data_IF_384262089251
#
_entry.id   IF_384262089251
#
_cell.length_a   1.000
_cell.length_b   1.000
_cell.length_c   1.000
_cell.angle_alpha   90.00
_cell.angle_beta   90.00
_cell.angle_gamma   90.00
#
_symmetry.space_group_name_H-M   'P 1'
#
loop_
_entity.id
_entity.type
_entity.pdbx_description
1 polymer ?
#
# COMPACT_ATOMS: atom_id res chain seq x y z
N UNK A 1 18.68 -5.47 3.31
CA UNK A 1 20.27 -5.28 4.20
C UNK A 1 20.53 -3.95 4.24
N UNK A 2 21.47 -3.22 4.62
CA UNK A 2 21.83 -2.22 4.46
C UNK A 2 23.12 -1.79 3.68
N UNK A 3 23.37 -1.52 3.19
CA UNK A 3 24.92 -0.73 2.24
C UNK A 3 25.16 0.66 2.34
N UNK A 4 25.99 0.83 3.04
CA UNK A 4 27.31 2.17 3.04
C UNK A 4 27.50 2.19 1.72
N UNK A 5 27.14 3.63 1.35
CA UNK A 5 27.39 4.39 0.01
C UNK A 5 27.72 5.62 -0.18
N UNK A 6 28.96 5.98 -0.61
CA UNK A 6 29.08 7.21 -0.69
C UNK A 6 28.88 7.78 -1.82
N UNK A 7 27.90 9.08 -2.03
CA UNK A 7 27.09 9.70 -3.17
C UNK A 7 27.12 10.82 -2.86
N UNK A 8 27.61 12.31 -3.96
CA UNK A 8 27.35 13.30 -3.96
C UNK A 8 25.78 13.36 -4.00
N UNK A 9 25.39 14.30 -3.20
CA UNK A 9 23.82 14.57 -3.19
C UNK A 9 23.77 16.33 -2.33
N UNK A 10 22.74 16.92 -3.33
CA UNK A 10 22.23 18.20 -3.11
C UNK A 10 21.92 18.36 -1.39
N UNK A 11 22.58 18.73 -0.57
CA UNK A 11 22.27 19.12 1.40
C UNK A 11 21.31 20.22 0.81
N UNK A 12 21.05 20.92 0.31
CA UNK A 12 19.86 22.08 0.49
C UNK A 12 17.91 20.67 0.37
N UNK A 13 18.34 20.39 -1.00
CA UNK A 13 17.40 19.11 -1.21
C UNK A 13 17.33 18.19 0.00
N UNK A 14 18.11 18.08 0.26
CA UNK A 14 18.07 16.77 1.71
C UNK A 14 17.66 17.59 2.89
N UNK A 15 17.64 18.66 3.03
CA UNK A 15 17.22 19.70 4.29
C UNK A 15 15.78 19.64 4.10
N UNK A 16 15.78 20.28 2.91
CA UNK A 16 13.73 20.68 2.31
C UNK A 16 13.14 19.40 2.20
N UNK A 17 13.70 17.99 2.37
CA UNK A 17 13.13 16.80 2.10
C UNK A 17 12.47 16.42 3.16
N UNK A 18 13.87 17.06 4.29
CA UNK A 18 13.87 16.36 5.35
C UNK A 18 12.66 17.20 6.49
N UNK A 19 12.18 18.75 6.43
CA UNK A 19 11.41 19.51 6.61
C UNK A 19 10.13 18.88 5.88
N UNK A 20 10.16 18.47 5.13
CA UNK A 20 8.60 17.90 4.00
C UNK A 20 8.29 16.53 4.92
N UNK A 21 9.49 15.54 5.40
CA UNK A 21 8.92 14.06 5.63
C UNK A 21 9.31 14.21 7.16
N UNK A 22 9.62 15.27 7.65
CA UNK A 22 9.60 15.52 9.66
C UNK A 22 10.86 14.57 9.95
N UNK A 23 12.22 14.16 8.98
CA UNK A 23 13.14 13.41 9.53
C UNK A 23 14.18 14.68 9.81
N UNK A 24 15.29 13.73 10.46
CA UNK A 24 16.41 15.05 10.89
C UNK A 24 17.70 14.36 10.73
N UNK A 25 17.92 12.93 10.61
CA UNK A 25 19.27 12.73 9.98
C UNK A 25 19.46 12.44 8.56
N UNK A 26 19.90 12.82 7.48
CA UNK A 26 20.20 12.79 6.28
C UNK A 26 20.08 10.98 5.92
N UNK A 27 20.63 10.10 5.93
CA UNK A 27 20.23 8.82 5.78
C UNK A 27 18.50 8.50 6.21
N UNK A 28 18.17 9.13 7.21
CA UNK A 28 16.55 8.74 7.57
C UNK A 28 15.28 9.65 6.72
N UNK A 29 16.05 10.67 5.92
CA UNK A 29 15.36 11.22 5.44
C UNK A 29 15.68 10.94 3.79
N UNK A 30 16.61 10.60 3.38
CA UNK A 30 16.88 9.56 1.83
C UNK A 30 16.24 8.12 2.02
N UNK A 31 15.90 7.70 3.03
CA UNK A 31 15.35 6.02 3.40
C UNK A 31 13.70 6.41 2.93
N UNK A 32 13.34 7.55 4.01
CA UNK A 32 12.15 8.02 4.04
C UNK A 32 11.64 8.32 2.44
N UNK A 33 12.14 9.28 1.87
CA UNK A 33 11.91 9.50 0.56
C UNK A 33 12.15 8.42 -0.39
N UNK A 34 12.56 7.80 -0.37
CA UNK A 34 12.93 6.51 -1.52
C UNK A 34 11.11 5.76 -1.08
N UNK A 35 11.35 5.25 0.19
CA UNK A 35 9.72 4.65 0.59
C UNK A 35 8.48 5.34 -0.11
N UNK A 36 8.12 6.86 0.37
CA UNK A 36 6.98 7.49 -0.33
C UNK A 36 7.16 7.22 -1.30
N UNK A 37 8.22 7.46 -2.41
CA UNK A 37 8.04 7.66 -4.08
C UNK A 37 7.83 5.94 -4.41
N UNK A 38 8.12 4.91 -3.59
CA UNK A 38 7.90 3.34 -3.68
C UNK A 38 5.83 3.81 -3.66
N UNK A 39 5.48 4.03 -2.44
CA UNK A 39 4.04 4.11 -1.92
C UNK A 39 3.66 4.65 -3.28
N UNK A 40 3.99 5.87 -3.33
CA UNK A 40 3.08 6.62 -4.19
C UNK A 40 3.16 5.95 -5.35
N UNK A 41 3.90 5.81 -6.27
CA UNK A 41 3.95 4.97 -7.74
C UNK A 41 2.75 3.62 -7.71
N UNK A 42 3.20 2.92 -6.44
CA UNK A 42 2.15 1.44 -6.26
C UNK A 42 0.54 2.25 -6.05
N UNK A 43 0.54 3.36 -4.89
CA UNK A 43 -1.15 3.81 -4.93
C UNK A 43 -1.70 4.40 -6.09
N UNK A 44 -0.77 4.94 -7.49
CA UNK A 44 -1.27 5.27 -8.65
C UNK A 44 -1.43 4.19 -9.54
N UNK A 45 -0.72 2.90 -9.52
CA UNK A 45 -0.38 1.85 -10.32
C UNK A 45 -2.15 1.09 -10.02
N UNK A 46 -2.90 1.18 -8.44
CA UNK A 46 -4.01 1.22 -8.30
C UNK A 46 -5.00 2.19 -9.40
N UNK A 47 -4.76 3.22 -8.89
CA UNK A 47 -6.00 4.23 -10.17
C UNK A 47 -5.14 3.97 -11.54
N UNK A 48 -5.01 3.20 -12.10
CA UNK A 48 -4.69 2.39 -13.19
C UNK A 48 -5.17 0.78 -13.16
N UNK A 49 -5.43 0.74 -12.46
CA UNK A 49 -6.07 -1.01 -12.07
C UNK A 49 -7.48 -1.03 -12.71
N UNK A 50 -7.87 -1.02 -13.84
CA UNK A 50 -8.86 -1.32 -14.73
C UNK A 50 -8.87 -3.23 -14.59
N UNK A 51 -9.81 -3.51 -13.25
CA UNK A 51 -10.15 -4.94 -13.72
C UNK A 51 -11.01 -5.37 -14.84
N UNK A 52 -10.92 -6.34 -15.38
CA UNK A 52 -11.79 -7.10 -16.32
C UNK A 52 -12.93 -7.29 -15.36
N UNK A 53 -13.53 -7.25 -14.49
CA UNK A 53 -14.71 -7.68 -13.68
C UNK A 53 -15.95 -6.61 -14.25
N UNK A 54 -17.41 -8.04 -14.47
CA UNK A 54 -18.38 -7.49 -14.58
C UNK A 54 -19.09 -7.39 -13.28
N UNK A 55 -20.57 -6.84 -13.24
CA UNK A 55 -21.55 -7.31 -12.22
C UNK A 55 -21.40 -8.63 -11.91
N UNK A 56 -21.39 -9.61 -13.10
CA UNK A 56 -21.87 -11.03 -13.01
C UNK A 56 -20.77 -11.57 -12.55
N UNK A 57 -19.58 -11.42 -12.56
CA UNK A 57 -18.10 -12.11 -11.52
C UNK A 57 -18.48 -11.43 -10.64
N UNK A 58 -19.13 -10.81 -10.26
CA UNK A 58 -19.02 -10.68 -8.41
C UNK A 58 -19.85 -11.20 -7.61
N UNK A 59 -21.24 -11.12 -8.57
CA UNK A 59 -22.48 -12.32 -8.02
C UNK A 59 -21.80 -13.80 -7.99
N UNK A 60 -20.87 -14.43 -8.89
CA UNK A 60 -20.53 -15.26 -8.78
C UNK A 60 -19.35 -15.83 -7.68
N UNK A 61 -18.41 -14.71 -6.86
CA UNK A 61 -17.84 -14.95 -6.17
C UNK A 61 -18.38 -14.46 -5.10
N UNK A 62 -19.78 -14.14 -4.35
CA UNK A 62 -21.04 -13.81 -3.64
C UNK A 62 -21.10 -15.47 -3.44
N UNK A 63 -21.75 -16.35 -4.69
CA UNK A 63 -22.21 -17.42 -4.46
C UNK A 63 -21.48 -18.36 -3.40
N UNK A 64 -20.52 -17.85 -4.35
CA UNK A 64 -19.35 -19.16 -3.39
C UNK A 64 -18.87 -19.31 -1.77
N UNK A 65 -19.05 -17.69 -1.63
CA UNK A 65 -19.19 -17.76 0.34
C UNK A 65 -19.98 -17.89 0.73
N UNK A 66 -21.42 -18.30 0.57
CA UNK A 66 -22.59 -18.45 0.65
C UNK A 66 -23.04 -19.97 0.56
N UNK A 67 -22.49 -20.55 -0.53
CA UNK A 67 -22.28 -22.07 -0.50
C UNK A 67 -21.20 -22.83 0.78
N UNK A 68 -20.53 -22.19 1.54
CA UNK A 68 -19.36 -22.99 2.33
C UNK A 68 -19.54 -22.55 3.81
N UNK A 69 -20.93 -21.75 3.81
CA UNK A 69 -21.42 -21.76 5.80
C UNK A 69 -22.22 -22.01 5.43
N UNK A 70 -22.37 -23.50 6.17
CA UNK A 70 -23.28 -23.86 6.77
C UNK A 70 -23.19 -22.95 8.07
N UNK A 71 -24.36 -22.23 8.12
CA UNK A 71 -24.74 -20.72 8.93
C UNK A 71 -24.36 -21.68 11.06
N UNK A 72 -23.83 -21.26 11.38
CA UNK A 72 -23.03 -21.12 12.64
C UNK A 72 -24.06 -21.13 13.41
N UNK A 73 -25.41 -20.76 12.86
CA UNK A 73 -26.45 -20.22 14.34
C UNK A 73 -27.83 -20.49 13.69
N UNK A 74 -28.06 -21.84 14.34
CA UNK A 74 -29.33 -22.32 14.36
C UNK A 74 -29.97 -21.57 15.24
N UNK A 75 -31.59 -21.13 14.92
CA UNK A 75 -31.80 -19.92 15.60
C UNK A 75 -32.86 -20.78 16.93
N UNK A 76 -32.17 -20.37 18.03
CA UNK A 76 -33.16 -21.26 18.97
C UNK A 76 -34.61 -21.76 19.29
N UNK A 77 -35.08 -23.11 19.40
CA UNK A 77 -36.64 -23.03 19.62
C UNK A 77 -36.95 -22.58 20.60
N UNK A 78 -37.88 -21.80 20.17
CA UNK A 78 -39.08 -21.36 21.03
C UNK A 78 -39.70 -22.45 22.33
#
# INVERSE_FOLDING_TARGET
>A
MRKHTTIDVDMDLVREAGDALGTKRMTDTIHAALDDVVRRRRRMALLDFRPAIDLGDLDAMRAHRFAESEAPYEPDPE
#
